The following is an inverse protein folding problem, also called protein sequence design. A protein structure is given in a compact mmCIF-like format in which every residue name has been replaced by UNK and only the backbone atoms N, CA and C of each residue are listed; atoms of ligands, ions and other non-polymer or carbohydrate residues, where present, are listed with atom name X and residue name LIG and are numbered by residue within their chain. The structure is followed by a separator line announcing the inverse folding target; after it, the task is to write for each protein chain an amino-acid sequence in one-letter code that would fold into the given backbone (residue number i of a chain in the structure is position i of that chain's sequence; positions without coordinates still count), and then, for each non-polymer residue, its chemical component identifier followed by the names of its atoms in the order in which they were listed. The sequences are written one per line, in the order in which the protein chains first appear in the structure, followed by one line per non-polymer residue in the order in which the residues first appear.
data_IF_610507539643
#
_entry.id   IF_610507539643
#
_cell.length_a   1.000
_cell.length_b   1.000
_cell.length_c   1.000
_cell.angle_alpha   90.00
_cell.angle_beta   90.00
_cell.angle_gamma   90.00
#
_symmetry.space_group_name_H-M   'P 1'
#
loop_
_entity.id
_entity.type
_entity.pdbx_description
1 polymer ?
#
# COMPACT_ATOMS: atom_id res chain seq x y z
N UNK A 1 29.70 36.28 -6.43
CA UNK A 1 28.43 37.33 -6.99
C UNK A 1 27.79 36.37 -7.89
N UNK A 2 26.59 35.63 -7.52
CA UNK A 2 25.57 35.37 -8.42
C UNK A 2 24.62 35.46 -7.67
N UNK A 3 23.32 35.57 -8.24
CA UNK A 3 21.94 35.94 -7.66
C UNK A 3 21.24 34.66 -7.98
N UNK A 4 20.58 34.94 -6.47
CA UNK A 4 18.91 34.08 -6.52
C UNK A 4 18.14 34.55 -6.76
N UNK A 5 17.56 33.79 -8.01
CA UNK A 5 16.56 34.05 -8.23
C UNK A 5 14.91 33.41 -7.52
N UNK A 6 14.29 34.08 -7.06
CA UNK A 6 13.27 34.21 -6.32
C UNK A 6 11.94 33.96 -7.14
N UNK A 7 11.27 32.43 -7.22
CA UNK A 7 10.32 32.19 -8.31
C UNK A 7 9.01 32.62 -7.23
N UNK A 8 8.12 33.83 -7.87
CA UNK A 8 6.80 33.69 -6.58
C UNK A 8 6.10 33.23 -6.90
N UNK A 9 4.96 32.46 -6.54
CA UNK A 9 3.57 31.37 -7.08
C UNK A 9 2.45 32.78 -7.17
N UNK A 10 1.82 33.25 -8.47
CA UNK A 10 0.92 33.96 -8.67
C UNK A 10 -0.74 32.99 -8.23
N UNK A 11 -0.99 33.56 -6.94
CA UNK A 11 -2.33 32.91 -6.89
C UNK A 11 -3.31 33.36 -7.46
N UNK A 12 -4.21 33.03 -8.02
CA UNK A 12 -5.74 34.04 -8.92
C UNK A 12 -6.83 33.33 -8.43
N UNK A 13 -6.95 34.57 -7.72
CA UNK A 13 -8.54 34.18 -7.31
C UNK A 13 -9.73 34.52 -7.58
N UNK A 14 -10.39 33.60 -8.28
CA UNK A 14 -11.90 33.64 -9.41
C UNK A 14 -12.67 33.91 -8.30
N UNK A 15 -13.38 34.88 -8.45
CA UNK A 15 -14.33 34.90 -7.78
C UNK A 15 -15.72 35.07 -8.96
N UNK A 16 -16.69 34.31 -8.81
CA UNK A 16 -17.79 34.18 -9.53
C UNK A 16 -19.39 34.14 -8.56
N UNK A 17 -19.86 35.20 -9.90
CA UNK A 17 -21.05 35.33 -9.34
C UNK A 17 -22.30 34.83 -9.56
N UNK A 18 -22.96 34.79 -8.49
CA UNK A 18 -23.78 33.75 -8.41
C UNK A 18 -25.60 34.63 -8.70
N UNK A 19 -25.40 33.85 -10.11
CA UNK A 19 -27.23 34.32 -10.75
C UNK A 19 -28.07 33.38 -10.23
N UNK A 20 -29.07 33.86 -9.12
CA UNK A 20 -30.40 32.71 -9.11
C UNK A 20 -31.37 32.74 -9.92
N UNK A 21 -31.50 31.93 -10.64
CA UNK A 21 -33.08 31.20 -11.73
C UNK A 21 -33.82 30.36 -10.62
N UNK A 22 -34.37 30.08 -10.58
CA UNK A 22 -35.83 29.22 -10.43
C UNK A 22 -36.50 29.01 -11.14
N UNK A 23 -36.76 27.73 -11.23
CA UNK A 23 -37.17 27.08 -12.58
C UNK A 23 -37.50 25.62 -12.88
N UNK A 24 -38.52 24.47 -12.07
CA UNK A 24 -38.59 23.32 -12.55
C UNK A 24 -37.72 22.37 -11.78
N UNK A 25 -38.42 21.55 -11.25
CA UNK A 25 -37.89 19.72 -10.61
C UNK A 25 -38.27 19.04 -11.93
N UNK A 26 -37.97 19.14 -12.66
CA UNK A 26 -37.83 17.90 -13.45
C UNK A 26 -36.73 16.65 -13.06
N UNK A 27 -37.17 15.44 -12.82
CA UNK A 27 -36.59 14.10 -12.20
C UNK A 27 -35.61 14.27 -13.21
N UNK A 28 -34.43 14.76 -13.45
CA UNK A 28 -33.53 14.01 -14.70
C UNK A 28 -32.92 13.06 -14.21
N UNK A 29 -33.73 11.79 -14.60
CA UNK A 29 -32.53 10.42 -14.35
C UNK A 29 -31.69 10.75 -14.66
N UNK A 30 -30.60 10.69 -13.92
CA UNK A 30 -29.06 11.09 -13.59
C UNK A 30 -28.66 9.64 -14.24
N UNK A 31 -27.64 10.45 -16.31
CA UNK A 31 -26.96 9.43 -16.51
C UNK A 31 -26.22 9.01 -16.27
N UNK A 32 -26.08 7.34 -16.01
CA UNK A 32 -25.35 6.57 -15.36
C UNK A 32 -24.03 6.97 -15.80
N UNK A 33 -22.81 7.64 -15.24
CA UNK A 33 -21.68 7.71 -15.15
C UNK A 33 -21.27 7.31 -16.27
N UNK A 34 -19.81 7.25 -17.06
CA UNK A 34 -18.97 6.25 -17.62
C UNK A 34 -18.39 5.41 -16.39
N UNK A 35 -18.11 3.75 -16.86
CA UNK A 35 -17.38 3.29 -15.65
C UNK A 35 -15.97 3.42 -15.64
N UNK A 36 -15.76 3.60 -14.70
CA UNK A 36 -14.29 3.29 -13.96
C UNK A 36 -13.52 2.05 -13.80
N UNK A 37 -12.76 1.97 -13.95
CA UNK A 37 -11.59 0.97 -13.53
C UNK A 37 -10.55 0.92 -12.47
N UNK A 38 -10.83 0.39 -11.64
CA UNK A 38 -9.70 0.53 -10.14
C UNK A 38 -8.75 -0.75 -9.60
N UNK A 39 -7.85 -0.44 -9.35
CA UNK A 39 -6.80 -1.16 -8.86
C UNK A 39 -6.33 -0.98 -7.08
N UNK A 40 -6.89 -2.21 -6.86
CA UNK A 40 -5.85 -2.65 -5.35
C UNK A 40 -4.36 -3.47 -5.70
N UNK A 41 -3.51 -2.60 -5.51
CA UNK A 41 -2.14 -3.47 -5.77
C UNK A 41 -1.03 -3.64 -4.66
N UNK A 42 -1.11 -3.97 -4.07
CA UNK A 42 0.35 -4.44 -2.85
C UNK A 42 1.65 -4.64 -3.77
N UNK A 43 2.45 -3.88 -3.89
CA UNK A 43 3.94 -3.93 -4.64
C UNK A 43 4.73 -4.33 -4.31
N UNK A 44 5.22 -5.15 -3.23
CA UNK A 44 6.35 -5.46 -2.39
C UNK A 44 7.13 -5.12 -1.82
N UNK A 45 7.89 -4.59 -0.74
CA UNK A 45 8.53 -3.95 -0.40
C UNK A 45 9.76 -4.19 -0.18
N UNK A 46 10.05 -5.21 -1.06
CA UNK A 46 11.29 -6.79 -1.41
C UNK A 46 11.95 -7.29 -0.11
N UNK A 47 11.52 -7.19 0.92
CA UNK A 47 11.48 -8.52 1.89
C UNK A 47 10.92 -8.32 3.08
N UNK A 48 11.39 -9.44 3.84
CA UNK A 48 10.66 -9.51 5.15
C UNK A 48 11.22 -8.45 6.39
N UNK A 49 10.33 -7.66 6.43
CA UNK A 49 11.02 -6.66 7.83
C UNK A 49 11.28 -7.04 9.36
N UNK A 50 10.53 -8.18 9.32
CA UNK A 50 10.39 -8.78 10.55
C UNK A 50 11.79 -9.73 10.81
N UNK A 51 12.24 -9.93 10.58
CA UNK A 51 13.30 -10.44 10.26
C UNK A 51 14.82 -9.82 11.23
N UNK A 52 14.81 -8.47 11.18
CA UNK A 52 15.79 -7.86 11.95
C UNK A 52 15.00 -7.47 13.41
N UNK A 53 14.03 -7.71 13.53
CA UNK A 53 12.71 -7.45 14.63
C UNK A 53 12.80 -8.45 15.47
N UNK A 54 13.22 -9.88 14.93
CA UNK A 54 12.36 -10.88 15.34
C UNK A 54 14.18 -11.34 16.01
N UNK A 55 15.09 -10.88 15.16
CA UNK A 55 16.44 -11.17 15.40
C UNK A 55 16.83 -10.16 16.87
N UNK A 56 16.64 -9.19 16.96
CA UNK A 56 16.80 -8.62 18.54
C UNK A 56 16.23 -9.07 19.53
N UNK A 57 14.84 -9.31 19.52
CA UNK A 57 14.30 -9.79 20.00
C UNK A 57 14.81 -11.52 20.66
N UNK A 58 14.84 -12.03 20.10
CA UNK A 58 15.15 -13.60 20.19
C UNK A 58 16.91 -13.61 20.92
N UNK A 59 17.54 -12.27 20.69
CA UNK A 59 18.95 -12.23 21.30
C UNK A 59 18.24 -11.71 22.67
N UNK A 60 17.49 -10.74 22.63
CA UNK A 60 16.92 -10.27 24.78
C UNK A 60 16.50 -11.10 25.26
N UNK A 61 15.31 -12.23 24.64
CA UNK A 61 14.99 -12.94 25.30
C UNK A 61 15.53 -14.25 25.77
N UNK A 62 16.92 -14.35 25.32
CA UNK A 62 18.21 -15.20 25.93
C UNK A 62 18.85 -14.71 26.97
N UNK A 63 18.47 -13.49 26.90
CA UNK A 63 19.25 -12.67 28.22
C UNK A 63 20.52 -11.88 27.79
N UNK A 64 20.30 -12.11 26.49
CA UNK A 64 21.84 -10.82 25.36
C UNK A 64 21.96 -9.63 26.14
N UNK A 65 23.62 -9.41 26.10
CA UNK A 65 23.68 -7.75 26.06
C UNK A 65 23.06 -6.76 24.94
N UNK A 66 23.04 -5.59 25.62
CA UNK A 66 22.56 -5.10 24.37
C UNK A 66 23.41 -4.35 23.34
N UNK A 67 24.45 -4.98 23.32
CA UNK A 67 25.47 -5.45 22.22
C UNK A 67 25.53 -6.60 21.30
N UNK A 68 24.94 -7.70 22.27
CA UNK A 68 24.54 -8.56 21.38
C UNK A 68 23.23 -8.49 20.38
N UNK A 69 22.14 -7.98 21.03
CA UNK A 69 21.14 -7.27 20.35
C UNK A 69 21.28 -6.48 19.52
N UNK A 70 22.08 -6.03 19.73
CA UNK A 70 22.12 -4.40 18.57
C UNK A 70 22.93 -5.08 17.16
N UNK A 71 23.94 -6.07 17.46
CA UNK A 71 25.04 -7.15 16.56
C UNK A 71 23.81 -8.02 15.69
N UNK A 72 22.65 -8.63 16.80
CA UNK A 72 21.38 -9.45 15.76
C UNK A 72 20.97 -8.75 14.82
N UNK A 73 20.57 -7.78 15.62
CA UNK A 73 19.75 -6.59 14.50
C UNK A 73 20.57 -6.15 13.66
N UNK A 74 21.04 -5.66 13.60
CA UNK A 74 22.01 -5.14 12.19
C UNK A 74 22.73 -6.17 11.38
N UNK A 75 23.16 -7.31 11.55
CA UNK A 75 23.18 -8.65 11.18
C UNK A 75 21.94 -9.00 10.35
N UNK A 76 21.27 -8.65 10.62
CA UNK A 76 19.63 -9.33 10.32
C UNK A 76 19.08 -8.35 9.08
N UNK A 77 19.63 -7.02 9.93
CA UNK A 77 19.16 -5.67 9.04
C UNK A 77 19.84 -5.88 7.36
N UNK A 78 21.14 -6.41 7.64
CA UNK A 78 22.14 -7.01 6.46
C UNK A 78 21.24 -7.48 5.49
N UNK A 79 21.02 -8.87 5.90
CA UNK A 79 20.15 -9.88 5.25
C UNK A 79 19.19 -9.13 4.61
N UNK A 80 18.35 -8.63 5.16
CA UNK A 80 17.06 -7.82 5.05
C UNK A 80 17.47 -6.94 3.52
N UNK A 81 18.36 -6.14 3.74
CA UNK A 81 18.89 -4.97 2.67
C UNK A 81 18.92 -5.81 1.51
N UNK A 82 20.29 -7.13 1.85
CA UNK A 82 20.51 -7.67 0.67
C UNK A 82 19.39 -8.71 -0.33
N UNK A 83 18.16 -9.19 0.34
CA UNK A 83 17.26 -9.75 0.16
C UNK A 83 16.28 -8.77 -1.25
N UNK A 84 16.08 -7.22 -0.47
CA UNK A 84 15.67 -6.04 -1.43
C UNK A 84 16.39 -5.98 -2.60
N UNK A 85 18.17 -6.14 -2.76
CA UNK A 85 18.69 -6.00 -3.96
C UNK A 85 18.52 -7.14 -4.85
N UNK A 86 18.48 -8.49 -4.18
CA UNK A 86 17.81 -9.90 -4.88
C UNK A 86 16.07 -9.61 -5.61
N UNK A 87 15.67 -8.94 -5.14
CA UNK A 87 13.79 -8.88 -5.55
C UNK A 87 14.28 -7.40 -6.72
N UNK A 88 15.10 -6.71 -6.98
CA UNK A 88 15.25 -6.20 -7.71
C UNK A 88 14.07 -5.11 -8.05
N UNK A 89 13.70 -4.12 -7.88
CA UNK A 89 12.31 -3.67 -7.75
C UNK A 89 12.19 -3.25 -9.11
N UNK A 90 13.61 -2.31 -9.62
CA UNK A 90 13.41 -2.04 -11.12
C UNK A 90 13.09 -3.33 -12.18
N UNK A 91 13.30 -4.47 -12.08
CA UNK A 91 12.89 -5.45 -12.90
C UNK A 91 11.34 -5.73 -12.56
N UNK A 92 10.95 -5.69 -11.20
CA UNK A 92 9.42 -5.77 -11.24
C UNK A 92 8.69 -4.87 -11.38
N UNK A 93 9.24 -3.37 -11.35
CA UNK A 93 8.29 -2.39 -11.57
C UNK A 93 8.22 -1.84 -13.16
N UNK A 94 8.79 -3.02 -14.16
CA UNK A 94 8.76 -3.44 -15.69
C UNK A 94 7.29 -4.15 -15.45
N UNK A 95 7.42 -5.54 -14.83
CA UNK A 95 6.45 -6.50 -14.75
C UNK A 95 4.79 -5.70 -14.20
N UNK A 96 4.92 -4.65 -13.41
CA UNK A 96 3.58 -3.94 -12.69
C UNK A 96 3.50 -2.97 -13.94
N UNK A 97 4.33 -2.13 -14.14
CA UNK A 97 3.99 -1.00 -15.45
C UNK A 97 3.38 -2.23 -16.41
N UNK A 98 3.55 -3.60 -16.80
CA UNK A 98 2.86 -4.05 -18.04
C UNK A 98 1.50 -4.52 -17.55
N UNK A 99 1.22 -5.24 -16.44
CA UNK A 99 -0.14 -5.27 -16.02
C UNK A 99 -1.04 -3.94 -15.68
N UNK A 100 -0.59 -2.80 -15.56
CA UNK A 100 -1.16 -1.51 -15.46
C UNK A 100 -1.72 -0.99 -16.99
N UNK A 101 -0.77 -1.42 -17.89
CA UNK A 101 -0.95 -0.84 -19.22
C UNK A 101 -1.75 -1.82 -20.14
N UNK A 102 -1.73 -2.82 -19.73
CA UNK A 102 -2.73 -4.53 -20.06
C UNK A 102 -4.30 -3.64 -19.53
N UNK A 103 -4.41 -3.34 -18.35
CA UNK A 103 -5.55 -3.23 -17.46
C UNK A 103 -6.31 -1.68 -17.58
N UNK A 104 -5.28 -0.68 -17.81
CA UNK A 104 -5.71 0.50 -17.90
C UNK A 104 -6.27 1.07 -16.52
N UNK A 105 -6.35 1.05 -15.51
CA UNK A 105 -7.10 1.49 -14.32
C UNK A 105 -6.89 3.08 -14.18
N UNK A 106 -8.07 3.59 -13.97
CA UNK A 106 -8.11 5.29 -14.22
C UNK A 106 -7.63 5.76 -12.65
N UNK A 107 -7.71 4.70 -11.71
CA UNK A 107 -7.06 4.84 -10.10
C UNK A 107 -6.92 3.37 -9.46
N UNK A 108 -5.69 3.73 -9.07
CA UNK A 108 -5.35 2.75 -8.53
C UNK A 108 -4.62 2.86 -6.67
N UNK A 109 -4.65 2.25 -6.07
CA UNK A 109 -4.31 2.15 -4.74
C UNK A 109 -3.58 1.18 -4.51
N UNK A 110 -1.81 2.09 -4.59
CA UNK A 110 -0.85 1.08 -4.51
C UNK A 110 -0.79 0.98 -2.53
N UNK A 111 -0.02 -0.41 -2.09
CA UNK A 111 0.50 -0.48 -1.02
C UNK A 111 1.69 -0.99 -0.80
N UNK A 112 2.63 -0.71 -0.23
CA UNK A 112 4.26 -1.55 0.16
C UNK A 112 5.04 -0.48 -0.82
N UNK A 113 4.47 1.01 -1.34
CA UNK A 113 5.30 1.43 -1.96
C UNK A 113 6.93 2.08 -1.21
N UNK A 114 7.39 1.51 -0.81
CA UNK A 114 9.07 1.57 -0.63
C UNK A 114 9.99 2.84 -0.51
N UNK A 115 10.14 3.42 0.20
CA UNK A 115 11.37 4.32 -0.24
C UNK A 115 12.68 4.08 0.94
N UNK A 116 13.44 3.45 0.21
CA UNK A 116 15.02 2.37 1.00
C UNK A 116 16.09 3.40 0.54
N UNK A 117 16.53 4.04 1.51
CA UNK A 117 17.84 5.20 1.70
C UNK A 117 18.45 4.24 3.00
N UNK A 118 20.23 5.25 3.15
CA UNK A 118 20.99 4.62 3.65
C UNK A 118 22.15 5.73 4.15
N UNK A 119 22.79 5.40 4.51
CA UNK A 119 23.38 6.71 5.27
C UNK A 119 24.91 6.00 6.32
N UNK A 120 25.66 6.50 6.66
CA UNK A 120 27.02 6.26 7.13
C UNK A 120 26.68 5.96 8.51
N UNK A 121 26.80 4.81 9.03
CA UNK A 121 26.88 4.29 10.30
C UNK A 121 27.04 4.80 11.20
N UNK A 122 25.89 5.04 12.43
CA UNK A 122 25.74 6.03 13.15
C UNK A 122 25.48 4.99 14.70
N UNK A 123 26.41 4.22 15.49
CA UNK A 123 25.48 3.08 16.49
C UNK A 123 25.21 4.23 17.91
N UNK A 124 25.31 5.64 18.28
CA UNK A 124 25.45 6.60 19.15
C UNK A 124 23.30 6.87 18.60
N UNK A 125 22.86 6.66 17.51
CA UNK A 125 21.93 7.09 17.25
C UNK A 125 20.87 6.04 16.20
N UNK A 126 20.75 4.73 16.89
CA UNK A 126 20.22 3.58 16.89
C UNK A 126 18.45 4.36 16.57
N UNK A 127 17.80 3.37 15.59
CA UNK A 127 16.36 3.65 14.92
C UNK A 127 16.16 5.30 15.09
N UNK A 128 16.93 6.01 14.94
CA UNK A 128 16.71 7.93 14.90
C UNK A 128 16.80 8.16 13.27
N UNK A 129 15.69 7.68 12.75
CA UNK A 129 15.64 8.22 11.09
C UNK A 129 16.20 9.21 10.36
N UNK A 130 17.56 9.07 10.33
CA UNK A 130 18.66 10.44 9.65
C UNK A 130 18.93 10.14 8.21
N UNK A 131 19.26 8.87 7.98
CA UNK A 131 20.14 8.63 6.56
C UNK A 131 19.03 8.75 5.32
N UNK A 132 19.63 9.99 4.28
CA UNK A 132 18.90 10.27 3.06
C UNK A 132 19.45 9.96 1.62
N UNK A 133 20.57 8.85 2.00
CA UNK A 133 20.87 8.37 0.40
C UNK A 133 20.21 7.92 -0.11
N UNK A 134 19.40 8.20 -0.81
CA UNK A 134 18.18 7.01 -1.91
C UNK A 134 18.90 5.98 -2.35
N UNK A 135 18.76 4.99 -2.19
CA UNK A 135 18.95 3.70 -2.71
C UNK A 135 17.65 3.04 -3.79
N UNK A 136 16.53 3.27 -3.25
CA UNK A 136 15.26 2.88 -4.32
C UNK A 136 13.95 4.02 -3.72
N UNK A 137 13.48 4.43 -4.70
CA UNK A 137 12.14 5.43 -4.72
C UNK A 137 11.14 4.28 -5.65
N UNK A 138 10.48 3.42 -5.14
CA UNK A 138 9.60 2.70 -5.79
C UNK A 138 8.09 3.51 -6.18
N UNK A 139 8.21 5.01 -5.53
CA UNK A 139 7.10 5.13 -6.50
C UNK A 139 7.58 5.92 -7.87
N UNK A 140 8.84 6.47 -7.65
CA UNK A 140 9.59 7.28 -9.04
C UNK A 140 9.97 5.79 -10.07
N UNK A 141 10.56 4.93 -9.66
CA UNK A 141 10.72 3.81 -10.68
C UNK A 141 9.81 2.91 -11.32
N UNK A 142 8.62 2.68 -10.55
CA UNK A 142 7.14 2.58 -10.69
C UNK A 142 6.59 3.54 -12.07
N UNK A 143 6.47 4.86 -11.60
CA UNK A 143 6.35 6.04 -12.28
C UNK A 143 7.25 6.43 -14.19
N UNK A 144 8.69 5.69 -13.73
CA UNK A 144 9.09 5.92 -14.92
C UNK A 144 8.93 4.46 -15.94
N UNK A 145 8.83 3.60 -14.97
CA UNK A 145 8.07 2.57 -15.87
C UNK A 145 7.20 2.49 -16.92
N UNK A 146 6.31 3.08 -16.04
CA UNK A 146 5.04 3.29 -16.92
C UNK A 146 4.96 4.37 -17.87
N UNK A 147 5.44 5.80 -17.71
CA UNK A 147 6.15 6.85 -18.90
C UNK A 147 6.84 5.70 -19.85
N UNK A 148 7.69 4.77 -19.90
CA UNK A 148 8.13 3.96 -20.31
C UNK A 148 7.66 3.36 -21.80
N UNK A 149 6.00 3.30 -21.16
CA UNK A 149 5.33 2.58 -21.55
C UNK A 149 4.44 3.40 -22.20
N UNK A 150 4.60 4.79 -22.08
CA UNK A 150 3.41 5.76 -22.83
C UNK A 150 1.97 5.83 -21.89
N UNK A 151 2.08 5.32 -20.57
CA UNK A 151 1.12 5.23 -20.00
C UNK A 151 1.43 6.29 -18.67
N UNK A 152 0.72 7.18 -18.26
CA UNK A 152 0.90 8.78 -17.51
C UNK A 152 -0.30 8.88 -16.09
N UNK A 153 0.23 8.54 -15.14
CA UNK A 153 -0.23 8.77 -13.87
C UNK A 153 -0.12 9.20 -13.18
N UNK A 154 -0.47 10.28 -12.60
CA UNK A 154 0.46 11.01 -11.13
C UNK A 154 -0.45 10.85 -9.74
N UNK A 155 0.54 10.37 -8.79
CA UNK A 155 0.44 10.51 -7.55
C UNK A 155 -0.58 11.54 -6.98
N UNK A 156 -1.91 11.59 -6.34
CA UNK A 156 -2.57 12.33 -6.40
C UNK A 156 -2.86 12.33 -4.46
N UNK A 157 -2.48 11.22 -4.08
CA UNK A 157 -2.30 11.25 -2.54
C UNK A 157 -1.31 10.22 -1.88
N UNK A 158 -0.15 10.60 -1.34
CA UNK A 158 0.83 9.93 -0.75
C UNK A 158 0.81 9.60 0.87
N UNK A 159 0.52 8.48 1.44
CA UNK A 159 0.77 8.54 3.16
C UNK A 159 1.87 7.74 2.95
N UNK A 160 2.81 8.42 4.20
CA UNK A 160 3.81 8.00 4.60
C UNK A 160 3.52 7.45 6.02
N UNK A 161 3.63 5.95 6.09
CA UNK A 161 3.54 5.38 7.35
C UNK A 161 4.67 4.63 7.74
N UNK A 162 5.01 3.38 8.46
CA UNK A 162 6.02 3.45 9.10
C UNK A 162 7.36 4.14 8.46
N UNK A 163 8.57 4.45 9.56
CA UNK A 163 9.38 5.16 9.06
C UNK A 163 10.43 4.91 10.16
N UNK A 164 11.43 3.67 9.76
CA UNK A 164 12.27 2.92 10.64
C UNK A 164 13.89 3.10 9.93
N UNK A 165 14.45 2.78 10.90
CA UNK A 165 16.34 2.77 10.55
C UNK A 165 16.81 1.70 11.37
N UNK A 166 17.71 1.37 10.85
CA UNK A 166 18.58 0.47 11.68
C UNK A 166 19.68 0.18 11.03
N UNK A 167 21.11 0.03 12.15
CA UNK A 167 22.61 -0.56 11.66
C UNK A 167 22.52 -1.85 10.70
N UNK A 168 23.12 -2.09 10.01
CA UNK A 168 23.49 -2.75 8.58
C UNK A 168 24.94 -3.29 8.27
N UNK A 169 25.27 -4.36 9.19
CA UNK A 169 26.67 -4.85 8.69
C UNK A 169 26.71 -6.54 9.15
N UNK A 170 27.38 -6.99 8.67
CA UNK A 170 28.19 -8.47 9.42
C UNK A 170 29.23 -8.72 10.34
N UNK A 171 28.96 -9.43 11.06
CA UNK A 171 30.08 -9.62 12.05
C UNK A 171 29.58 -8.38 13.27
N UNK A 172 31.01 -8.14 13.94
CA UNK A 172 30.87 -7.40 14.87
C UNK A 172 31.37 -5.56 15.14
N UNK A 173 31.09 -4.97 15.66
CA UNK A 173 31.83 -3.79 15.83
C UNK A 173 32.94 -4.00 17.02
N UNK A 174 32.30 -4.49 18.35
CA UNK A 174 32.78 -4.74 19.53
C UNK A 174 33.92 -5.53 19.51
N UNK A 175 34.27 -7.25 18.62
CA UNK A 175 35.50 -7.50 18.18
C UNK A 175 36.17 -7.37 17.34
N UNK A 176 36.04 -6.33 16.63
CA UNK A 176 36.59 -6.18 15.22
C UNK A 176 36.11 -7.15 14.16
N UNK A 177 35.61 -7.69 13.95
CA UNK A 177 34.81 -8.45 12.58
C UNK A 177 33.77 -7.85 11.76
N UNK A 178 33.52 -6.75 12.39
CA UNK A 178 32.61 -5.69 11.49
C UNK A 178 32.86 -5.64 10.08
N UNK A 179 32.00 -6.01 9.23
CA UNK A 179 32.24 -6.38 7.43
C UNK A 179 30.41 -5.87 6.61
N UNK A 180 30.80 -5.97 5.79
CA UNK A 180 29.33 -6.04 4.91
C UNK A 180 28.77 -4.49 5.03
N UNK A 181 29.84 -3.86 4.20
CA UNK A 181 29.68 -2.88 4.10
C UNK A 181 28.53 -1.94 5.16
N UNK A 182 29.39 -1.74 6.54
CA UNK A 182 28.51 -1.04 7.32
C UNK A 182 28.15 0.27 7.24
N UNK A 183 26.59 0.16 7.64
CA UNK A 183 26.18 1.75 7.55
C UNK A 183 24.51 1.55 8.17
N UNK A 184 23.83 2.82 7.93
CA UNK A 184 22.53 2.59 8.19
C UNK A 184 21.38 2.70 6.77
N UNK A 185 20.79 1.93 7.32
CA UNK A 185 19.64 1.35 6.32
C UNK A 185 17.94 2.21 6.92
N UNK A 186 17.58 2.40 6.38
CA UNK A 186 15.92 3.59 6.38
C UNK A 186 14.97 3.09 5.74
N UNK A 187 13.66 2.62 6.19
CA UNK A 187 12.41 2.45 4.97
C UNK A 187 11.78 3.07 5.53
N UNK A 188 11.12 3.71 4.62
CA UNK A 188 9.68 4.80 4.89
C UNK A 188 8.84 3.99 3.43
N UNK A 189 8.04 3.44 4.73
CA UNK A 189 6.67 2.61 4.08
C UNK A 189 5.87 3.60 3.36
N UNK A 190 5.06 3.85 2.29
CA UNK A 190 3.56 4.25 1.64
C UNK A 190 2.89 3.72 1.18
N UNK A 191 2.03 4.47 1.09
CA UNK A 191 0.94 3.95 0.37
C UNK A 191 0.78 5.09 -0.85
N UNK A 192 -0.09 4.95 -1.55
CA UNK A 192 -0.28 5.53 -2.50
C UNK A 192 -1.22 5.54 -3.56
N UNK A 193 -2.00 6.53 -3.69
CA UNK A 193 -2.71 6.26 -4.90
C UNK A 193 -2.74 7.16 -6.23
N UNK A 194 -3.14 6.31 -7.08
CA UNK A 194 -2.26 7.37 -8.46
C UNK A 194 -3.80 7.26 -9.20
N UNK A 195 -3.45 8.51 -10.32
CA UNK A 195 -4.75 8.60 -11.39
C UNK A 195 -4.22 8.57 -12.44
N UNK A 196 -4.66 8.13 -13.44
CA UNK A 196 -4.46 8.04 -14.94
C UNK A 196 -4.46 9.51 -15.58
N UNK A 197 -3.78 10.10 -15.85
CA UNK A 197 -3.89 11.57 -16.97
C UNK A 197 -4.90 10.93 -17.96
N UNK A 198 -5.77 12.36 -18.09
CA UNK A 198 -6.39 12.32 -19.21
C UNK A 198 -7.81 11.75 -19.46
N UNK A 199 -7.80 11.10 -18.33
CA UNK A 199 -9.35 9.81 -18.43
C UNK A 199 -10.49 10.37 -18.44
N UNK A 200 -10.24 12.14 -17.80
CA UNK A 200 -11.38 12.58 -17.64
C UNK A 200 -12.25 12.97 -16.48
N UNK A 201 -11.48 12.04 -15.60
CA UNK A 201 -11.24 12.23 -13.83
C UNK A 201 -10.57 13.74 -13.14
N UNK A 202 -11.26 14.00 -12.45
CA UNK A 202 -10.58 15.45 -11.77
C UNK A 202 -10.42 14.69 -10.07
N UNK A 203 -9.07 14.77 -9.65
CA UNK A 203 -9.27 15.06 -8.18
C UNK A 203 -9.57 16.32 -7.33
N UNK A 204 -10.70 16.33 -6.80
CA UNK A 204 -11.11 17.46 -6.28
C UNK A 204 -10.86 17.67 -4.86
N UNK A 205 -10.17 16.85 -3.98
CA UNK A 205 -9.97 16.78 -2.55
C UNK A 205 -9.22 15.85 -2.07
N UNK A 206 -8.40 15.21 -1.01
CA UNK A 206 -8.02 14.56 -0.51
C UNK A 206 -7.67 14.60 0.62
N UNK A 207 -6.99 13.52 1.55
CA UNK A 207 -6.95 13.58 2.69
C UNK A 207 -6.43 11.94 3.19
N UNK A 208 -6.29 12.11 4.58
CA UNK A 208 -5.58 10.57 5.07
C UNK A 208 -5.58 10.75 6.53
N UNK A 209 -4.94 9.77 7.43
CA UNK A 209 -4.51 9.63 8.60
C UNK A 209 -3.13 8.77 8.73
N UNK A 210 -2.59 8.62 9.90
CA UNK A 210 -2.27 7.35 10.22
C UNK A 210 -3.58 6.74 11.73
N UNK A 211 -3.25 5.55 11.27
CA UNK A 211 -4.32 4.75 12.39
C UNK A 211 -3.74 4.89 14.23
N UNK A 212 -4.61 5.16 15.27
CA UNK A 212 -4.38 5.44 16.59
C UNK A 212 -4.49 3.65 17.15
N UNK A 213 -4.01 3.02 16.54
CA UNK A 213 -4.08 1.48 16.80
C UNK A 213 -2.82 0.86 15.70
N UNK A 214 -1.65 0.75 16.39
CA UNK A 214 -0.77 0.02 14.91
C UNK A 214 0.05 -0.43 16.13
N UNK A 215 1.36 -1.73 15.49
CA UNK A 215 1.88 -2.50 16.01
C UNK A 215 2.84 -1.38 16.45
N UNK A 216 3.72 -1.92 17.99
CA UNK A 216 4.47 -1.68 18.46
C UNK A 216 5.75 -2.80 18.83
N UNK A 217 6.83 -2.32 19.08
CA UNK A 217 7.97 -3.57 19.53
C UNK A 217 8.71 -2.83 20.75
N UNK A 218 9.13 -3.27 21.37
CA UNK A 218 10.09 -2.51 22.58
C UNK A 218 11.39 -3.35 21.89
N UNK A 219 12.81 -2.60 21.95
CA UNK A 219 13.86 -3.28 21.63
C UNK A 219 15.03 -1.99 22.26
N UNK A 220 15.75 -2.87 23.06
CA UNK A 220 17.03 -2.37 23.57
C UNK A 220 16.30 -0.87 24.81
N UNK A 221 15.07 -0.51 24.42
CA UNK A 221 14.18 0.13 25.70
C UNK A 221 13.92 1.18 24.38
N UNK A 222 13.86 1.22 23.36
CA UNK A 222 13.18 2.12 22.24
C UNK A 222 11.91 1.05 21.63
N UNK A 223 10.45 1.96 21.76
CA UNK A 223 9.79 1.65 21.21
C UNK A 223 9.53 2.39 19.69
N UNK A 224 9.86 0.93 19.10
CA UNK A 224 9.42 0.94 17.36
C UNK A 224 7.68 0.79 17.49
N UNK A 225 7.15 1.66 16.38
CA UNK A 225 5.58 1.42 15.70
C UNK A 225 5.98 1.41 14.27
N UNK A 226 4.96 0.57 13.90
CA UNK A 226 4.53 0.07 12.60
C UNK A 226 3.71 0.96 12.26
N UNK A 227 3.54 1.77 11.88
CA UNK A 227 2.43 2.90 11.50
C UNK A 227 1.80 2.19 10.34
N UNK A 228 0.54 2.05 10.39
CA UNK A 228 -0.59 2.12 9.24
C UNK A 228 -1.67 2.93 8.96
N UNK A 229 -2.42 3.22 7.96
CA UNK A 229 -3.01 4.23 8.31
C UNK A 229 -3.89 3.86 6.72
N UNK A 230 -4.60 5.34 6.18
CA UNK A 230 -5.36 5.29 5.25
C UNK A 230 -5.21 6.49 4.28
N UNK A 231 -5.27 6.63 2.90
CA UNK A 231 -5.81 7.97 2.35
C UNK A 231 -7.01 7.71 1.15
N UNK A 232 -7.81 8.78 1.26
CA UNK A 232 -8.71 9.07 0.28
C UNK A 232 -8.74 10.05 -0.48
N UNK A 233 -9.51 10.33 -1.77
CA UNK A 233 -9.08 11.23 -2.81
C UNK A 233 -10.62 11.32 -3.07
N UNK A 234 -11.39 12.36 -3.53
CA UNK A 234 -12.23 12.74 -3.96
C UNK A 234 -12.55 12.75 -5.17
N UNK A 235 -12.91 12.32 -6.37
CA UNK A 235 -12.93 12.07 -7.46
C UNK A 235 -14.02 12.63 -8.22
N UNK A 236 -14.16 13.47 -9.27
CA UNK A 236 -14.99 14.04 -10.15
C UNK A 236 -15.26 13.12 -11.25
N UNK A 237 -15.97 12.68 -11.59
CA UNK A 237 -15.77 11.77 -12.85
C UNK A 237 -17.42 12.65 -13.93
N UNK A 238 -17.14 13.42 -14.58
CA UNK A 238 -18.26 14.48 -15.40
C UNK A 238 -19.20 14.47 -14.45
N UNK A 239 -20.67 14.74 -14.52
CA UNK A 239 -21.47 14.96 -13.81
C UNK A 239 -21.58 14.32 -11.60
N UNK A 240 -21.09 13.30 -12.14
CA UNK A 240 -20.77 12.15 -10.59
C UNK A 240 -19.56 12.63 -9.86
N UNK A 241 -19.37 12.37 -8.57
CA UNK A 241 -18.28 12.12 -7.59
C UNK A 241 -18.41 10.97 -6.74
N UNK A 242 -17.22 10.68 -6.81
CA UNK A 242 -16.94 9.29 -5.16
C UNK A 242 -15.71 9.70 -4.61
N UNK A 243 -15.70 8.92 -3.69
CA UNK A 243 -14.76 9.03 -2.71
C UNK A 243 -14.25 7.52 -3.01
N UNK A 244 -12.89 7.59 -3.13
CA UNK A 244 -11.44 6.32 -3.52
C UNK A 244 -10.66 6.63 -2.47
N UNK A 245 -10.63 5.37 -1.81
CA UNK A 245 -10.13 5.16 -0.56
C UNK A 245 -9.46 4.11 -0.41
N UNK A 246 -7.74 3.69 -0.33
CA UNK A 246 -6.92 3.26 -0.17
C UNK A 246 -6.23 2.99 1.11
N UNK A 247 -5.76 1.54 1.74
CA UNK A 247 -5.31 1.39 2.72
C UNK A 247 -4.30 0.17 3.04
N UNK A 248 -3.48 0.11 3.81
CA UNK A 248 -2.91 -1.50 4.24
C UNK A 248 -3.51 -1.66 5.76
N UNK A 249 -3.49 -2.70 6.15
CA UNK A 249 -4.07 -2.95 7.44
C UNK A 249 -3.08 -4.31 8.31
N UNK A 250 -2.84 -3.94 9.55
CA UNK A 250 -1.92 -4.50 10.11
C UNK A 250 -1.90 -6.19 9.81
N UNK A 251 -0.73 -6.47 9.45
CA UNK A 251 -0.69 -8.39 9.02
C UNK A 251 -0.69 -9.19 10.51
N UNK A 252 0.00 -8.63 11.54
CA UNK A 252 0.59 -9.71 12.58
C UNK A 252 -0.43 -9.90 13.66
N UNK A 253 -1.94 -9.06 13.59
CA UNK A 253 -2.76 -9.08 14.49
C UNK A 253 -4.19 -8.64 14.28
N UNK A 254 -5.04 -9.72 14.00
CA UNK A 254 -6.55 -9.21 13.60
C UNK A 254 -6.96 -8.39 14.71
N UNK A 255 -6.72 -8.13 16.05
CA UNK A 255 -7.08 -7.13 16.75
C UNK A 255 -6.92 -6.22 16.02
N UNK A 256 -5.73 -5.34 16.03
CA UNK A 256 -5.53 -4.41 15.46
C UNK A 256 -6.04 -4.17 14.30
N UNK A 257 -5.55 -5.07 13.17
CA UNK A 257 -6.23 -5.11 11.74
C UNK A 257 -7.82 -4.83 12.15
N UNK A 258 -8.61 -5.19 13.11
CA UNK A 258 -10.02 -4.99 13.46
C UNK A 258 -10.42 -3.43 13.85
N UNK A 259 -9.43 -3.16 15.01
CA UNK A 259 -9.71 -1.49 15.27
C UNK A 259 -9.20 -0.42 14.31
N UNK A 260 -8.02 -0.69 13.09
CA UNK A 260 -8.47 -0.04 11.90
C UNK A 260 -9.51 -0.31 10.86
N UNK A 261 -10.00 -1.12 11.00
CA UNK A 261 -11.10 -1.10 10.14
C UNK A 261 -12.11 -0.55 11.07
N UNK A 262 -12.58 -0.60 12.02
CA UNK A 262 -13.05 0.62 12.34
C UNK A 262 -12.95 2.32 12.32
N UNK A 263 -11.49 2.67 12.34
CA UNK A 263 -11.66 3.66 12.43
C UNK A 263 -11.67 4.11 10.91
N UNK A 264 -11.00 3.43 10.20
CA UNK A 264 -11.32 3.76 8.36
C UNK A 264 -12.60 4.06 8.27
N UNK A 265 -13.69 2.97 8.85
CA UNK A 265 -14.89 3.06 8.36
C UNK A 265 -15.71 4.33 9.35
N UNK A 266 -14.62 4.55 10.52
CA UNK A 266 -15.75 6.30 10.83
C UNK A 266 -15.30 7.26 10.51
N UNK A 267 -14.25 6.78 9.84
CA UNK A 267 -13.18 8.72 9.38
C UNK A 267 -12.57 8.90 8.03
N UNK A 268 -12.40 7.53 7.47
CA UNK A 268 -12.43 8.11 6.05
C UNK A 268 -13.65 7.72 4.85
N UNK A 269 -14.29 7.02 5.12
CA UNK A 269 -15.88 7.23 4.19
C UNK A 269 -16.87 8.29 4.30
N UNK A 270 -16.95 8.41 3.47
CA UNK A 270 -18.21 10.00 3.12
C UNK A 270 -19.48 9.11 3.14
N UNK A 271 -20.86 9.63 4.01
CA UNK A 271 -22.28 9.32 3.82
C UNK A 271 -23.00 10.00 2.79
N UNK A 272 -22.70 11.36 2.09
CA UNK A 272 -23.31 11.74 0.83
C UNK A 272 -22.70 11.40 -0.52
N UNK A 273 -21.86 10.63 -1.22
CA UNK A 273 -21.43 9.71 -1.75
C UNK A 273 -20.73 8.67 -1.64
N UNK A 274 -21.02 8.02 -2.88
CA UNK A 274 -20.18 6.72 -3.51
C UNK A 274 -18.85 6.51 -2.53
N UNK A 275 -18.59 5.65 -1.96
CA UNK A 275 -17.16 5.39 -1.81
C UNK A 275 -16.98 3.54 -2.56
N UNK A 276 -15.69 3.99 -3.25
CA UNK A 276 -14.82 3.06 -3.43
C UNK A 276 -13.54 2.53 -2.56
N UNK A 277 -13.19 2.00 -2.05
CA UNK A 277 -12.49 0.90 -0.92
C UNK A 277 -11.12 0.31 -1.03
N UNK A 278 -10.13 0.30 -1.77
CA UNK A 278 -9.18 -0.73 -1.90
C UNK A 278 -8.17 -1.05 -1.23
N UNK A 279 -7.81 -2.28 -0.59
CA UNK A 279 -6.61 -2.30 0.42
C UNK A 279 -6.12 -3.61 0.01
N UNK A 280 -5.08 -3.82 0.52
CA UNK A 280 -4.58 -4.66 1.22
C UNK A 280 -5.04 -5.00 2.72
N UNK A 281 -6.09 -5.60 3.15
CA UNK A 281 -6.49 -5.55 4.31
C UNK A 281 -6.16 -6.82 5.45
N UNK A 282 -5.05 -7.30 5.14
CA UNK A 282 -4.38 -8.41 5.78
C UNK A 282 -5.56 -9.46 6.20
N UNK A 283 -6.72 -9.94 5.83
CA UNK A 283 -7.93 -10.26 6.46
C UNK A 283 -8.26 -11.20 5.22
N UNK A 284 -8.21 -12.70 5.35
CA UNK A 284 -8.88 -13.75 4.82
C UNK A 284 -10.31 -13.84 5.23
N UNK A 285 -11.45 -13.84 4.51
CA UNK A 285 -12.91 -14.13 4.40
C UNK A 285 -13.24 -15.72 4.87
N UNK A 286 -12.12 -16.31 4.68
CA UNK A 286 -12.06 -17.94 4.80
C UNK A 286 -11.82 -18.72 6.28
N UNK A 287 -10.75 -17.68 6.41
CA UNK A 287 -9.75 -17.79 7.67
C UNK A 287 -10.70 -17.21 9.10
N UNK A 288 -10.93 -18.41 9.29
CA UNK A 288 -11.64 -18.52 10.81
C UNK A 288 -10.51 -19.02 12.09
N UNK A 289 -9.29 -18.92 11.48
CA UNK A 289 -8.37 -19.39 13.09
C UNK A 289 -8.15 -17.45 13.93
N UNK A 290 -7.84 -17.76 15.22
CA UNK A 290 -7.19 -17.22 15.58
C UNK A 290 -5.70 -16.88 15.99
N UNK A 291 -4.54 -15.93 15.82
CA UNK A 291 -3.87 -15.80 16.07
C UNK A 291 -3.06 -15.91 17.45
N UNK A 292 -2.35 -16.66 18.07
CA UNK A 292 -1.97 -16.86 19.57
C UNK A 292 -2.12 -15.73 20.61
N UNK A 293 -1.71 -14.77 20.08
CA UNK A 293 -2.34 -13.16 20.54
C UNK A 293 -3.62 -12.11 20.30
N UNK A 294 -4.32 -12.69 19.82
CA UNK A 294 -5.37 -12.39 19.18
C UNK A 294 -6.42 -12.69 20.04
N UNK A 295 -7.51 -12.28 19.78
CA UNK A 295 -8.79 -12.42 20.97
C UNK A 295 -10.10 -12.91 19.66
N UNK A 296 -10.09 -12.01 18.00
CA UNK A 296 -10.81 -12.59 16.74
C UNK A 296 -10.03 -13.31 15.82
N UNK A 297 -10.99 -13.92 15.41
CA UNK A 297 -10.59 -14.62 13.84
C UNK A 297 -10.11 -13.30 12.73
N UNK A 298 -9.25 -14.21 11.76
CA UNK A 298 -8.27 -13.28 10.92
C UNK A 298 -9.52 -12.76 9.96
N UNK A 299 -10.59 -13.34 9.54
CA UNK A 299 -12.01 -13.21 9.22
C UNK A 299 -12.52 -11.75 9.90
N UNK A 300 -12.11 -11.13 10.73
CA UNK A 300 -12.93 -10.39 11.39
C UNK A 300 -12.99 -8.71 10.70
N UNK A 301 -11.97 -8.08 10.65
CA UNK A 301 -12.20 -6.97 10.03
C UNK A 301 -12.87 -6.99 8.43
N UNK A 302 -12.77 -7.88 7.49
CA UNK A 302 -13.71 -8.31 6.12
C UNK A 302 -15.74 -8.49 6.85
N UNK A 303 -15.58 -9.16 7.51
CA UNK A 303 -16.93 -9.29 8.03
C UNK A 303 -17.24 -7.61 8.41
N UNK A 304 -16.29 -7.21 9.42
CA UNK A 304 -16.90 -5.53 9.94
C UNK A 304 -16.67 -4.98 8.37
N UNK A 305 -16.48 -4.66 7.68
CA UNK A 305 -16.25 -3.90 6.22
C UNK A 305 -17.69 -4.61 5.63
N UNK A 306 -18.08 -5.53 5.22
CA UNK A 306 -19.13 -6.59 4.63
C UNK A 306 -20.79 -6.29 5.35
N UNK A 307 -20.34 -6.32 6.56
CA UNK A 307 -21.16 -6.35 7.61
C UNK A 307 -21.89 -5.20 7.97
N UNK A 308 -21.14 -4.34 8.89
CA UNK A 308 -21.84 -3.15 9.97
C UNK A 308 -21.04 -2.17 8.67
N UNK A 309 -20.19 -2.01 8.17
CA UNK A 309 -19.72 -1.08 7.28
C UNK A 309 -20.66 -0.95 6.04
N UNK A 310 -21.34 -1.89 5.77
CA UNK A 310 -22.25 -1.70 4.73
C UNK A 310 -21.39 -1.99 3.07
N UNK A 311 -20.12 -2.16 3.28
CA UNK A 311 -19.88 -2.24 1.69
C UNK A 311 -19.99 -3.84 0.93
N UNK A 312 -19.87 -3.51 -0.19
CA UNK A 312 -19.63 -4.84 -1.33
C UNK A 312 -18.58 -4.96 -1.51
N UNK A 313 -18.49 -6.46 -1.71
CA UNK A 313 -17.20 -7.16 -2.07
C UNK A 313 -17.62 -7.12 -3.48
N UNK A 314 -16.94 -6.28 -4.50
CA UNK A 314 -16.74 -6.43 -5.36
C UNK A 314 -16.64 -7.23 -6.65
N UNK A 315 -15.49 -7.78 -6.27
CA UNK A 315 -15.09 -9.36 -6.82
C UNK A 315 -15.99 -10.63 -6.75
N UNK A 316 -16.31 -10.64 -5.68
CA UNK A 316 -17.45 -11.55 -5.16
C UNK A 316 -18.89 -11.51 -6.14
N UNK A 317 -18.84 -10.07 -6.26
CA UNK A 317 -20.19 -9.76 -7.30
C UNK A 317 -20.08 -10.27 -8.81
N UNK A 318 -18.75 -9.87 -9.05
CA UNK A 318 -18.41 -9.95 -10.67
C UNK A 318 -18.23 -11.44 -10.90
N UNK A 319 -17.63 -12.67 -9.97
CA UNK A 319 -16.97 -13.76 -9.87
C UNK A 319 -17.07 -14.84 -9.18
N UNK A 320 -18.64 -14.93 -8.76
CA UNK A 320 -19.32 -15.65 -7.37
C UNK A 320 -18.74 -17.16 -7.14
N UNK A 321 -17.88 -17.66 -8.34
CA UNK A 321 -17.46 -18.96 -8.37
C UNK A 321 -15.90 -19.26 -8.07
N UNK A 322 -15.08 -17.80 -8.54
CA UNK A 322 -14.03 -17.92 -8.69
C UNK A 322 -13.29 -17.40 -7.46
N UNK A 323 -12.39 -17.85 -6.73
CA UNK A 323 -11.25 -17.43 -4.96
C UNK A 323 -11.13 -16.30 -5.33
N UNK A 324 -10.22 -15.80 -6.57
CA UNK A 324 -9.87 -14.50 -6.33
C UNK A 324 -8.55 -14.36 -5.86
N UNK A 325 -7.32 -15.35 -5.36
CA UNK A 325 -6.40 -15.41 -4.68
C UNK A 325 -5.41 -14.37 -4.90
N UNK A 326 -4.80 -13.88 -3.87
CA UNK A 326 -4.06 -12.66 -4.22
C UNK A 326 -2.79 -12.95 -3.55
N UNK A 327 -2.52 -13.87 -2.69
CA UNK A 327 -1.33 -13.89 -1.72
C UNK A 327 -1.37 -15.28 -1.50
N UNK A 328 0.06 -16.05 -1.37
CA UNK A 328 1.17 -15.42 -0.56
C UNK A 328 2.54 -16.15 -1.14
N UNK A 329 3.25 -15.60 -1.92
CA UNK A 329 4.77 -16.20 -2.62
C UNK A 329 5.66 -15.96 -1.31
N UNK A 330 6.76 -16.56 -1.56
CA UNK A 330 7.66 -17.10 -1.20
C UNK A 330 8.69 -15.47 -1.45
N UNK A 331 9.33 -15.07 -0.03
CA UNK A 331 9.95 -13.69 0.14
C UNK A 331 10.95 -13.14 -1.20
N UNK A 332 11.58 -14.40 -1.85
CA UNK A 332 12.29 -13.75 -2.94
C UNK A 332 11.81 -13.45 -4.21
N UNK A 333 10.36 -13.56 -4.24
CA UNK A 333 9.62 -13.61 -5.72
C UNK A 333 10.00 -14.18 -6.95
N UNK A 334 10.54 -15.33 -6.74
CA UNK A 334 11.19 -16.58 -7.60
C UNK A 334 10.42 -17.74 -8.06
N UNK A 335 9.12 -17.99 -6.78
CA UNK A 335 8.60 -19.12 -6.90
C UNK A 335 8.22 -19.44 -8.52
N UNK A 336 8.92 -21.04 -8.47
CA UNK A 336 8.03 -21.90 -9.71
C UNK A 336 7.05 -21.80 -10.76
N UNK A 337 6.12 -21.70 -9.19
CA UNK A 337 4.68 -21.57 -10.11
C UNK A 337 3.69 -20.78 -9.28
N UNK A 338 2.56 -20.57 -10.02
CA UNK A 338 1.63 -19.92 -9.04
C UNK A 338 0.97 -20.64 -7.77
N UNK A 339 1.32 -21.72 -7.16
CA UNK A 339 0.62 -22.11 -5.99
C UNK A 339 0.41 -21.83 -4.42
N UNK A 340 1.40 -20.72 -4.15
CA UNK A 340 1.89 -19.91 -3.40
C UNK A 340 0.13 -18.91 -3.36
N UNK A 341 -0.38 -18.16 -4.23
CA UNK A 341 -1.50 -18.08 -4.53
C UNK A 341 -2.33 -18.60 -4.05
N UNK A 342 -3.17 -19.31 -2.57
CA UNK A 342 -4.03 -19.22 -2.13
C UNK A 342 -4.92 -18.97 -1.00
N UNK A 343 -4.64 -17.33 -0.95
CA UNK A 343 -5.49 -16.94 0.05
C UNK A 343 -5.99 -15.81 -0.57
N UNK A 344 -6.71 -14.55 -0.18
CA UNK A 344 -7.64 -13.36 -0.64
C UNK A 344 -7.25 -12.50 0.49
N UNK A 345 -6.47 -11.72 0.37
CA UNK A 345 -6.48 -10.02 1.50
C UNK A 345 -6.31 -8.52 1.06
N UNK A 346 -6.59 -8.80 -0.57
CA UNK A 346 -6.84 -7.54 -1.40
C UNK A 346 -7.89 -7.44 -2.01
N UNK A 347 -8.47 -6.33 -1.32
CA UNK A 347 -10.03 -5.90 -2.19
C UNK A 347 -10.52 -5.00 -2.74
N UNK A 348 -11.36 -4.48 -3.85
CA UNK A 348 -12.29 -3.47 -3.95
C UNK A 348 -13.80 -3.77 -3.31
N UNK A 349 -13.66 -3.12 -2.39
CA UNK A 349 -15.28 -2.77 -2.10
C UNK A 349 -16.12 -1.56 -2.39
N UNK A 350 -17.07 -1.56 -2.51
CA UNK A 350 -18.08 -0.72 -2.75
C UNK A 350 -18.97 -0.21 -2.10
N UNK A 351 -19.67 1.08 -1.82
CA UNK A 351 -20.47 1.36 -0.93
C UNK A 351 -21.36 2.51 -1.75
N UNK A 352 -22.41 2.24 -1.83
CA UNK A 352 -23.33 3.88 -2.74
C UNK A 352 -24.06 4.80 -1.61
N UNK A 353 -23.93 6.12 -1.69
CA UNK A 353 -24.78 6.70 -0.93
C UNK A 353 -26.36 6.40 -0.76
N UNK A 354 -27.29 5.92 -1.46
CA UNK A 354 -28.40 5.31 -1.86
C UNK A 354 -28.43 4.10 -1.53
N UNK A 355 -27.44 3.14 -1.03
CA UNK A 355 -27.59 1.62 -0.29
C UNK A 355 -27.53 0.51 -1.55
N UNK A 356 -27.62 1.17 -3.18
CA UNK A 356 -27.67 0.48 -4.35
C UNK A 356 -26.49 -0.55 -4.21
N UNK A 357 -26.02 -1.04 -5.16
CA UNK A 357 -25.09 -1.58 -5.63
C UNK A 357 -24.19 -1.30 -6.39
N UNK A 358 -23.00 -1.14 -6.66
CA UNK A 358 -22.14 -0.66 -8.09
C UNK A 358 -22.38 -1.19 -8.82
N UNK A 359 -21.89 -2.83 -9.18
CA UNK A 359 -22.10 -3.28 -10.29
C UNK A 359 -20.24 -3.43 -11.04
N UNK A 360 -19.98 -4.32 -11.06
CA UNK A 360 -18.42 -4.52 -11.87
C UNK A 360 -19.06 -5.23 -12.97
N UNK A 361 -18.68 -4.91 -14.17
CA UNK A 361 -18.71 -5.30 -15.12
C UNK A 361 -17.75 -5.80 -16.40
N UNK A 362 -16.55 -5.74 -15.73
CA UNK A 362 -15.53 -6.64 -16.17
C UNK A 362 -14.23 -6.53 -14.55
N UNK A 363 -13.46 -7.49 -14.64
CA UNK A 363 -12.84 -7.74 -13.31
C UNK A 363 -11.33 -8.72 -14.13
N UNK A 364 -10.57 -8.86 -13.04
CA UNK A 364 -9.40 -9.85 -13.22
C UNK A 364 -8.31 -9.58 -11.87
N UNK A 365 -8.00 -10.69 -11.37
CA UNK A 365 -6.73 -10.61 -10.94
C UNK A 365 -5.76 -10.90 -11.47
N UNK A 366 -4.29 -9.99 -11.31
CA UNK A 366 -3.29 -9.89 -12.67
C UNK A 366 -2.04 -10.24 -12.01
N UNK A 367 -0.71 -10.91 -12.16
CA UNK A 367 0.53 -10.80 -11.70
C UNK A 367 0.29 -12.28 -11.05
N UNK A 368 -0.49 -12.90 -11.10
CA UNK A 368 -0.44 -14.27 -10.57
C UNK A 368 -0.59 -15.93 -11.75
N UNK A 369 -0.46 -15.39 -13.05
CA UNK A 369 -0.20 -16.56 -13.88
C UNK A 369 1.65 -16.47 -13.87
N UNK A 370 1.93 -17.95 -14.31
CA UNK A 370 3.74 -18.40 -14.30
C UNK A 370 4.05 -17.11 -15.52
N UNK A 371 3.86 -16.70 -16.33
CA UNK A 371 3.49 -16.03 -17.72
C UNK A 371 3.42 -14.26 -17.22
N UNK A 372 3.74 -14.01 -15.89
CA UNK A 372 3.68 -12.77 -16.02
C UNK A 372 5.00 -12.35 -15.09
N UNK A 373 5.61 -13.44 -14.98
CA UNK A 373 7.64 -13.50 -14.52
C UNK A 373 8.08 -12.89 -15.35
N UNK A 374 9.35 -12.29 -14.83
CA UNK A 374 10.07 -11.97 -15.72
C UNK A 374 11.04 -13.25 -16.22
N UNK A 375 10.60 -13.55 -17.55
CA UNK A 375 11.70 -14.55 -18.30
C UNK A 375 12.87 -14.96 -18.20
N UNK A 376 13.38 -13.32 -17.75
CA UNK A 376 14.97 -13.60 -17.50
C UNK A 376 15.65 -14.19 -16.56
N UNK A 377 14.97 -13.40 -15.22
CA UNK A 377 15.20 -13.22 -13.61
C UNK A 377 14.34 -14.39 -13.19
N UNK A 378 12.95 -15.01 -13.53
CA UNK A 378 12.03 -15.40 -12.97
C UNK A 378 11.54 -15.25 -11.77
N UNK A 379 11.48 -13.28 -11.56
CA UNK A 379 10.63 -12.61 -10.27
C UNK A 379 9.54 -12.94 -10.71
N UNK A 380 8.40 -12.55 -9.71
CA UNK A 380 6.92 -12.70 -10.08
C UNK A 380 7.21 -10.64 -10.00
N UNK A 381 6.01 -10.03 -10.61
CA UNK A 381 5.75 -8.85 -10.33
C UNK A 381 5.62 -8.17 -8.62
N UNK A 382 4.99 -8.99 -7.88
CA UNK A 382 4.79 -8.89 -6.35
C UNK A 382 4.69 -10.19 -5.73
N UNK A 383 4.61 -10.59 -4.34
CA UNK A 383 3.87 -11.83 -3.80
C UNK A 383 2.71 -11.87 -3.18
N UNK A 384 1.85 -10.65 -4.23
CA UNK A 384 0.65 -10.22 -4.00
C UNK A 384 0.15 -10.26 -5.59
N UNK A 385 -1.21 -10.79 -5.87
CA UNK A 385 -1.92 -9.97 -7.47
C UNK A 385 -2.36 -9.32 -7.33
N UNK A 386 -2.96 -8.13 -7.88
CA UNK A 386 -3.63 -7.37 -8.44
C UNK A 386 -4.91 -7.48 -8.41
N UNK A 387 -5.68 -6.84 -7.66
CA UNK A 387 -7.42 -7.23 -8.05
C UNK A 387 -7.98 -5.50 -9.03
N UNK A 388 -8.29 -6.14 -10.16
CA UNK A 388 -8.69 -5.02 -11.54
C UNK A 388 -10.09 -5.18 -11.59
N UNK A 389 -11.12 -3.98 -11.24
CA UNK A 389 -12.89 -3.98 -11.39
C UNK A 389 -13.09 -2.89 -12.21
N UNK A 390 -13.62 -2.77 -13.02
CA UNK A 390 -14.74 -1.79 -13.95
C UNK A 390 -15.60 -1.71 -13.56
N UNK A 391 -16.36 -0.61 -12.71
CA UNK A 391 -17.49 -0.56 -11.64
C UNK A 391 -18.29 0.36 -12.55
N UNK A 392 -19.15 0.43 -12.38
CA UNK A 392 -20.65 1.22 -13.16
C UNK A 392 -21.41 1.86 -11.87
N UNK A 393 -21.85 2.84 -12.00
CA UNK A 393 -22.49 3.71 -10.98
C UNK A 393 -21.75 4.62 -10.38
N UNK A 394 -20.73 5.38 -10.89
CA UNK A 394 -19.64 6.29 -10.06
C UNK A 394 -19.88 7.39 -11.28
#
# INVERSE_FOLDING_TARGET
MISRARIVGLAAVLTLAVGSLAGGTADAKQRPGKPVTVMSRNIYLGADINRPINAALAAQQQGGTPQEVLVALANATHETRAIVDQTDFPVRAGLLAKEIDGTEPELIGLQEVALWRSGPLQLDQVAVPNATDVDYDFLHILLDALADRDEHYVAVAVGDRADVEAPSFTGSPFDGTIGGNPRDVRLTMRDVVLMRVEDGLTAVGNGGAVFSHNLTVDILGTTLSFDRGYQWVDVRAGATSFRFINSHFEAFSSDIALAQAQELLANATAADRTNVFVCDCNTDPLNGSVKPHDTVPHKAPYELITGAGGFTDEWLEFAPAEAGWTSDLSELVDDPTADGFDHRIDFVFGRTASGERLGAVRGQVTGTEVSDRDPATGLWPSDHGGVVLRLRGL
#
